data_IF_342009729571
#
_entry.id   IF_342009729571
#
_cell.length_a   1.000
_cell.length_b   1.000
_cell.length_c   1.000
_cell.angle_alpha   90.00
_cell.angle_beta   90.00
_cell.angle_gamma   90.00
#
_symmetry.space_group_name_H-M   'P 1'
#
loop_
_entity.id
_entity.type
_entity.pdbx_description
1 polymer ?
#
# COMPACT_ATOMS: atom_id res chain seq x y z
N UNK A 1 -3.37 -30.91 43.52
CA UNK A 1 -4.43 -30.55 42.77
C UNK A 1 -3.97 -28.96 42.34
N UNK A 2 -4.19 -28.49 41.70
CA UNK A 2 -3.44 -27.17 40.90
C UNK A 2 -1.84 -26.92 40.31
N UNK A 3 -2.07 -26.59 39.22
CA UNK A 3 -0.89 -25.93 38.60
C UNK A 3 -1.26 -26.64 36.67
N UNK A 4 -2.32 -26.06 36.21
CA UNK A 4 -2.34 -25.33 35.06
C UNK A 4 -1.60 -24.46 34.48
N UNK A 5 -0.45 -24.09 33.91
CA UNK A 5 -0.29 -23.22 33.00
C UNK A 5 -0.81 -23.19 31.39
N UNK A 6 -1.77 -22.55 31.72
CA UNK A 6 -2.28 -22.32 30.19
C UNK A 6 -1.46 -21.12 29.63
N UNK A 7 -0.08 -21.48 29.06
CA UNK A 7 0.54 -20.35 28.11
C UNK A 7 -0.51 -19.98 27.08
N UNK A 8 -1.22 -19.53 27.36
CA UNK A 8 -2.18 -18.11 26.00
C UNK A 8 -1.74 -17.35 25.13
N UNK A 9 -0.93 -18.46 24.25
CA UNK A 9 -0.45 -17.64 23.27
C UNK A 9 -1.29 -16.26 22.23
N UNK A 10 -1.26 -15.51 22.55
CA UNK A 10 -1.77 -14.32 22.31
C UNK A 10 -1.96 -14.08 20.51
N UNK A 11 -2.52 -14.36 19.76
CA UNK A 11 -2.53 -14.15 17.98
C UNK A 11 -2.02 -12.52 18.23
N UNK A 12 -0.57 -12.84 17.30
CA UNK A 12 0.12 -11.30 17.06
C UNK A 12 -1.38 -10.82 16.08
N UNK A 13 -1.70 -9.59 16.90
CA UNK A 13 -2.91 -8.81 15.56
C UNK A 13 -1.55 -8.56 13.85
N UNK A 14 -2.02 -9.33 13.05
CA UNK A 14 -1.72 -9.07 11.64
C UNK A 14 -1.53 -7.73 11.24
N UNK A 15 -1.18 -6.28 11.35
CA UNK A 15 -1.07 -5.16 11.20
C UNK A 15 -1.55 -5.06 9.34
N UNK A 16 -2.25 -5.29 9.50
CA UNK A 16 -2.78 -5.03 7.49
C UNK A 16 -2.49 -3.76 7.65
N UNK A 17 -2.17 -3.43 6.56
CA UNK A 17 -1.81 -1.84 6.07
C UNK A 17 -2.95 -1.70 5.35
N UNK A 18 -3.86 -0.95 6.32
CA UNK A 18 -5.52 -0.45 5.18
C UNK A 18 -5.12 -0.34 3.72
N UNK A 19 -6.21 -0.60 2.76
CA UNK A 19 -5.92 -0.39 1.37
C UNK A 19 -6.02 0.53 0.58
N UNK A 20 -4.94 1.00 -0.02
CA UNK A 20 -4.55 2.50 -0.67
C UNK A 20 -5.93 2.68 -1.55
N UNK A 21 -6.19 4.23 -1.47
CA UNK A 21 -7.24 4.35 -2.72
C UNK A 21 -7.14 3.76 -4.20
N UNK A 22 -6.20 3.56 -4.85
CA UNK A 22 -5.37 3.08 -5.79
C UNK A 22 -5.80 1.13 -6.00
N UNK A 23 -5.27 1.20 -4.70
CA UNK A 23 -5.70 -0.82 -4.54
C UNK A 23 -7.47 -0.91 -4.80
N UNK A 24 -8.34 0.01 -4.04
CA UNK A 24 -9.30 0.36 -4.14
C UNK A 24 -9.92 0.19 -4.95
N UNK A 25 -9.37 1.05 -6.14
CA UNK A 25 -9.81 1.35 -7.99
C UNK A 25 -9.27 -0.01 -8.68
N UNK A 26 -8.46 -0.13 -8.43
CA UNK A 26 -7.91 -1.85 -8.91
C UNK A 26 -8.84 -2.71 -8.83
N UNK A 27 -9.54 -2.96 -7.75
CA UNK A 27 -10.03 -4.25 -6.70
C UNK A 27 -11.59 -3.88 -7.65
N UNK A 28 -12.13 -3.07 -7.88
CA UNK A 28 -13.03 -2.71 -8.62
C UNK A 28 -12.93 -3.12 -9.89
N UNK A 29 -12.27 -3.21 -10.61
CA UNK A 29 -11.69 -3.30 -12.27
C UNK A 29 -11.60 -4.74 -11.82
N UNK A 30 -10.59 -5.23 -11.15
CA UNK A 30 -10.62 -6.87 -10.70
C UNK A 30 -11.89 -7.93 -10.50
N UNK A 31 -12.80 -7.61 -9.83
CA UNK A 31 -14.17 -7.58 -9.39
C UNK A 31 -15.00 -7.65 -10.73
N UNK A 32 -14.87 -6.79 -11.72
CA UNK A 32 -15.21 -6.45 -12.63
C UNK A 32 -14.99 -7.77 -13.71
N UNK A 33 -13.75 -7.83 -13.67
CA UNK A 33 -12.89 -8.92 -14.40
C UNK A 33 -13.06 -10.52 -14.01
N UNK A 34 -12.97 -10.38 -12.79
CA UNK A 34 -13.40 -11.88 -11.99
C UNK A 34 -14.70 -12.03 -12.66
N UNK A 35 -15.88 -11.31 -12.32
CA UNK A 35 -17.48 -11.94 -13.21
C UNK A 35 -17.12 -11.97 -14.73
N UNK A 36 -16.58 -11.28 -15.46
CA UNK A 36 -16.08 -11.70 -16.97
C UNK A 36 -15.48 -13.18 -17.47
N UNK A 37 -14.46 -12.70 -16.33
CA UNK A 37 -13.48 -14.06 -17.08
C UNK A 37 -14.40 -15.86 -16.54
N UNK A 38 -15.00 -15.43 -15.13
CA UNK A 38 -16.45 -16.85 -15.00
C UNK A 38 -17.30 -17.01 -16.14
N UNK A 39 -17.69 -15.93 -16.65
CA UNK A 39 -18.78 -16.46 -17.65
C UNK A 39 -18.13 -16.63 -18.85
N UNK A 40 -16.65 -16.45 -19.20
CA UNK A 40 -15.68 -16.89 -20.60
C UNK A 40 -15.50 -18.65 -20.40
N UNK A 41 -15.21 -18.41 -19.03
CA UNK A 41 -15.14 -20.15 -18.71
C UNK A 41 -16.34 -20.92 -19.03
N UNK A 42 -17.08 -20.49 -17.97
CA UNK A 42 -18.73 -21.50 -18.40
C UNK A 42 -19.03 -21.35 -19.96
N UNK A 43 -18.84 -20.52 -21.03
CA UNK A 43 -19.08 -20.34 -22.15
C UNK A 43 -18.06 -21.45 -22.58
N UNK A 44 -16.87 -21.47 -22.98
CA UNK A 44 -15.80 -21.86 -23.30
C UNK A 44 -16.01 -23.67 -22.91
N UNK A 45 -16.71 -23.79 -21.46
CA UNK A 45 -16.69 -25.37 -21.29
C UNK A 45 -18.02 -25.95 -21.91
N UNK A 46 -18.89 -25.13 -22.38
CA UNK A 46 -20.14 -25.66 -23.03
C UNK A 46 -19.65 -25.62 -24.57
N UNK A 47 -18.88 -24.86 -24.70
CA UNK A 47 -18.74 -25.17 -26.28
C UNK A 47 -17.70 -25.99 -26.40
N UNK A 48 -16.42 -26.32 -25.73
CA UNK A 48 -15.60 -27.96 -25.73
C UNK A 48 -16.48 -28.93 -25.50
N UNK A 49 -17.45 -29.08 -24.75
CA UNK A 49 -18.59 -29.90 -24.28
C UNK A 49 -19.22 -30.02 -26.25
N UNK A 50 -19.59 -29.52 -26.52
CA UNK A 50 -20.35 -28.99 -28.01
C UNK A 50 -19.42 -29.78 -29.16
N UNK A 51 -18.54 -29.20 -29.02
CA UNK A 51 -17.31 -29.57 -30.26
C UNK A 51 -17.06 -31.56 -29.93
N UNK A 52 -16.92 -31.64 -28.39
CA UNK A 52 -16.91 -33.36 -28.44
C UNK A 52 -18.02 -34.20 -28.87
N UNK A 53 -19.58 -33.60 -28.68
CA UNK A 53 -20.26 -34.66 -28.56
C UNK A 53 -20.70 -34.24 -30.13
N UNK A 54 -20.60 -33.27 -30.99
CA UNK A 54 -20.28 -32.83 -32.54
C UNK A 54 -19.20 -33.42 -33.34
N UNK A 55 -18.34 -34.37 -32.63
CA UNK A 55 -16.98 -34.97 -33.33
C UNK A 55 -16.35 -33.77 -34.45
N UNK A 56 -16.05 -32.94 -33.03
CA UNK A 56 -15.49 -31.47 -34.10
C UNK A 56 -13.77 -31.98 -34.33
N UNK A 57 -13.38 -30.73 -34.91
CA UNK A 57 -11.85 -31.42 -35.39
C UNK A 57 -11.09 -31.37 -34.33
N UNK A 58 -9.93 -32.57 -34.12
CA UNK A 58 -8.84 -32.25 -33.33
C UNK A 58 -8.61 -31.03 -32.55
N UNK A 59 -7.93 -30.18 -34.10
CA UNK A 59 -7.56 -29.14 -33.52
C UNK A 59 -8.14 -27.70 -33.19
N UNK A 60 -9.43 -27.80 -33.52
CA UNK A 60 -10.66 -27.07 -32.92
C UNK A 60 -10.89 -27.34 -30.81
N UNK A 61 -10.69 -28.19 -30.96
CA UNK A 61 -10.64 -29.19 -29.37
C UNK A 61 -9.31 -28.98 -28.99
N UNK A 62 -8.28 -29.10 -28.84
CA UNK A 62 -7.11 -28.72 -28.66
C UNK A 62 -6.78 -27.35 -28.43
N UNK A 63 -7.29 -26.67 -29.32
CA UNK A 63 -7.24 -25.07 -29.34
C UNK A 63 -8.27 -24.59 -28.03
N UNK A 64 -9.17 -25.22 -28.23
CA UNK A 64 -10.26 -24.57 -26.96
C UNK A 64 -9.82 -25.22 -25.92
N UNK A 65 -9.39 -26.52 -25.29
CA UNK A 65 -8.42 -27.00 -24.44
C UNK A 65 -8.24 -25.94 -23.63
N UNK A 66 -6.71 -25.30 -24.20
CA UNK A 66 -5.69 -24.57 -23.84
C UNK A 66 -6.14 -22.83 -23.72
N UNK A 67 -6.98 -22.44 -24.72
CA UNK A 67 -7.98 -21.31 -24.30
C UNK A 67 -8.79 -21.68 -23.09
N UNK A 68 -9.21 -22.86 -22.42
CA UNK A 68 -9.73 -22.97 -21.31
C UNK A 68 -8.60 -22.71 -19.50
N UNK A 69 -7.64 -23.44 -20.35
CA UNK A 69 -6.81 -23.52 -19.55
C UNK A 69 -5.77 -21.94 -18.74
N UNK A 70 -5.87 -21.22 -20.34
CA UNK A 70 -5.42 -19.91 -20.18
C UNK A 70 -6.43 -18.89 -19.36
N UNK A 71 -7.85 -19.18 -19.68
CA UNK A 71 -9.03 -18.36 -18.76
C UNK A 71 -8.85 -18.66 -17.26
N UNK A 72 -8.75 -20.35 -16.70
CA UNK A 72 -8.28 -20.62 -15.28
C UNK A 72 -6.95 -19.97 -14.58
N UNK A 73 -5.90 -19.93 -15.23
CA UNK A 73 -4.89 -19.12 -15.01
C UNK A 73 -5.17 -17.33 -14.92
N UNK A 74 -5.64 -17.12 -15.85
CA UNK A 74 -6.28 -15.44 -15.59
C UNK A 74 -7.16 -15.49 -14.19
N UNK A 75 -7.92 -16.10 -14.22
CA UNK A 75 -8.65 -16.41 -12.85
C UNK A 75 -8.32 -16.13 -11.43
N UNK A 76 -7.48 -17.18 -11.37
CA UNK A 76 -6.41 -17.62 -10.55
C UNK A 76 -5.24 -16.42 -9.83
N UNK A 77 -4.49 -15.46 -11.08
CA UNK A 77 -4.45 -14.02 -11.21
C UNK A 77 -5.20 -13.68 -10.25
N UNK A 78 -6.30 -13.13 -10.98
CA UNK A 78 -7.43 -11.74 -10.47
C UNK A 78 -7.64 -12.65 -8.96
N UNK A 79 -8.04 -13.41 -8.48
CA UNK A 79 -8.51 -13.71 -7.44
C UNK A 79 -7.21 -13.55 -6.50
N UNK A 80 -6.37 -13.91 -7.09
CA UNK A 80 -4.45 -13.66 -5.99
C UNK A 80 -4.42 -12.10 -5.76
N UNK A 81 -5.00 -11.62 -6.61
CA UNK A 81 -4.82 -9.71 -6.78
C UNK A 81 -6.09 -9.46 -5.73
N UNK A 82 -7.08 -9.61 -5.61
CA UNK A 82 -7.88 -9.54 -4.56
C UNK A 82 -8.23 -10.00 -3.31
N UNK A 83 -7.34 -11.11 -2.85
CA UNK A 83 -7.10 -11.69 -1.71
C UNK A 83 -6.65 -10.74 -0.64
N UNK A 84 -5.58 -9.77 -1.30
CA UNK A 84 -5.14 -8.90 -0.93
C UNK A 84 -5.63 -7.28 0.15
N UNK A 85 -6.82 -7.33 -1.03
CA UNK A 85 -7.73 -6.31 -0.24
C UNK A 85 -9.62 -6.62 -0.39
N UNK A 86 -9.88 -7.55 -0.36
CA UNK A 86 -11.16 -8.27 0.08
C UNK A 86 -10.83 -8.55 1.73
N UNK A 87 -11.74 -8.66 1.95
CA UNK A 87 -11.84 -9.23 3.21
C UNK A 87 -12.24 -11.14 3.57
N UNK A 88 -11.93 -11.42 4.71
CA UNK A 88 -11.57 -12.89 4.75
C UNK A 88 -12.78 -13.54 4.22
N UNK A 89 -14.32 -13.02 4.71
CA UNK A 89 -14.97 -13.81 4.84
C UNK A 89 -15.39 -13.76 3.15
N UNK A 90 -15.09 -12.79 2.53
CA UNK A 90 -15.43 -12.63 0.97
C UNK A 90 -14.56 -13.81 -0.04
N UNK A 91 -13.33 -13.41 0.50
CA UNK A 91 -11.99 -14.31 0.00
C UNK A 91 -12.48 -15.72 0.09
N UNK A 92 -12.68 -16.44 1.32
CA UNK A 92 -13.67 -17.93 1.19
C UNK A 92 -14.41 -18.15 0.60
N UNK A 93 -15.73 -16.93 0.41
CA UNK A 93 -16.92 -17.09 -0.63
C UNK A 93 -16.21 -17.61 -2.20
N UNK A 94 -14.99 -16.83 -2.08
CA UNK A 94 -14.54 -16.46 -3.44
C UNK A 94 -13.69 -18.08 -3.63
N UNK A 95 -13.15 -18.18 -3.23
CA UNK A 95 -12.20 -19.78 -3.10
C UNK A 95 -13.63 -21.11 -3.44
N UNK A 96 -14.82 -20.76 -2.61
CA UNK A 96 -15.34 -21.77 -2.69
C UNK A 96 -16.05 -21.81 -4.66
N UNK A 97 -16.37 -20.62 -4.99
CA UNK A 97 -16.79 -20.28 -6.53
C UNK A 97 -15.34 -20.62 -7.15
N UNK A 98 -14.62 -20.27 -7.19
CA UNK A 98 -13.00 -20.50 -7.60
C UNK A 98 -13.14 -22.06 -7.88
N UNK A 99 -12.98 -22.93 -6.81
CA UNK A 99 -13.05 -23.99 -7.08
C UNK A 99 -13.91 -24.93 -7.70
N UNK A 100 -14.94 -25.02 -7.74
CA UNK A 100 -16.51 -25.12 -8.19
C UNK A 100 -16.45 -25.01 -9.93
N UNK A 101 -15.41 -24.04 -10.47
CA UNK A 101 -14.99 -23.52 -11.67
C UNK A 101 -14.07 -24.17 -12.15
N UNK A 102 -12.75 -24.18 -11.46
CA UNK A 102 -11.51 -25.35 -11.51
C UNK A 102 -11.92 -26.98 -11.61
N UNK A 103 -13.19 -27.62 -11.13
CA UNK A 103 -13.62 -28.78 -10.72
C UNK A 103 -14.10 -29.19 -12.27
N UNK A 104 -15.45 -28.08 -12.88
CA UNK A 104 -16.09 -28.04 -14.23
C UNK A 104 -14.99 -27.84 -15.12
N UNK A 105 -14.15 -26.99 -15.36
CA UNK A 105 -12.86 -27.13 -15.98
C UNK A 105 -12.22 -28.12 -16.15
N UNK A 106 -11.97 -29.24 -15.34
CA UNK A 106 -10.99 -30.32 -14.89
C UNK A 106 -12.01 -31.53 -15.75
N UNK A 107 -13.15 -31.83 -15.42
CA UNK A 107 -14.41 -32.67 -16.33
C UNK A 107 -14.24 -31.85 -17.87
N UNK A 108 -13.85 -31.22 -18.20
CA UNK A 108 -14.37 -30.55 -19.56
C UNK A 108 -13.06 -31.03 -20.23
N UNK A 109 -11.58 -30.65 -20.02
CA UNK A 109 -10.66 -31.08 -19.79
C UNK A 109 -9.85 -32.06 -20.07
N UNK A 110 -10.82 -32.87 -19.30
CA UNK A 110 -10.26 -34.32 -19.27
C UNK A 110 -11.25 -35.12 -20.78
N UNK A 111 -12.38 -35.09 -20.45
CA UNK A 111 -13.07 -35.07 -21.76
C UNK A 111 -13.31 -35.05 -22.64
N UNK A 112 -12.31 -33.59 -23.17
CA UNK A 112 -11.91 -33.14 -24.50
C UNK A 112 -10.35 -33.94 -24.68
N UNK A 113 -9.68 -34.56 -23.78
CA UNK A 113 -8.24 -35.16 -23.75
C UNK A 113 -8.82 -36.74 -24.02
N UNK A 114 -9.40 -37.42 -23.40
CA UNK A 114 -10.22 -38.78 -23.79
C UNK A 114 -11.11 -38.91 -25.31
N UNK A 115 -11.47 -37.76 -25.66
CA UNK A 115 -11.62 -37.46 -27.18
C UNK A 115 -10.86 -37.64 -27.89
N UNK A 116 -9.49 -36.80 -27.92
CA UNK A 116 -8.48 -36.45 -28.69
C UNK A 116 -7.99 -38.26 -28.79
N UNK A 117 -7.34 -38.50 -26.92
CA UNK A 117 -6.96 -39.72 -27.52
C UNK A 117 -7.23 -40.84 -28.40
N UNK A 118 -8.84 -40.91 -27.90
CA UNK A 118 -9.56 -41.67 -28.88
C UNK A 118 -9.54 -41.45 -30.17
N UNK A 119 -8.95 -40.60 -30.94
CA UNK A 119 -8.62 -40.80 -32.30
C UNK A 119 -7.07 -40.54 -32.83
N UNK A 120 -6.53 -41.08 -31.65
CA UNK A 120 -4.37 -40.68 -31.93
C UNK A 120 -4.25 -41.92 -32.99
N UNK A 121 -4.94 -42.61 -33.46
CA UNK A 121 -4.99 -43.60 -34.63
C UNK A 121 -5.29 -42.98 -35.78
N UNK A 122 -6.82 -42.18 -36.23
CA UNK A 122 -7.17 -41.83 -37.27
C UNK A 122 -6.34 -40.77 -37.58
N UNK A 123 -6.00 -40.71 -39.48
CA UNK A 123 -5.19 -40.24 -40.00
C UNK A 123 -5.47 -38.57 -39.87
N UNK A 124 -4.87 -37.06 -39.88
CA UNK A 124 -4.70 -35.96 -39.52
C UNK A 124 -6.33 -35.43 -40.30
N UNK A 125 -7.08 -35.04 -39.77
CA UNK A 125 -8.67 -34.91 -40.53
C UNK A 125 -8.47 -33.77 -42.05
N UNK A 126 -7.93 -34.50 -42.78
CA UNK A 126 -7.66 -33.60 -44.43
C UNK A 126 -8.88 -33.27 -44.29
N UNK A 127 -8.92 -31.45 -43.97
CA UNK A 127 -10.21 -31.02 -44.44
C UNK A 127 -9.96 -30.85 -46.34
N UNK A 128 -10.89 -31.97 -46.85
CA UNK A 128 -11.77 -32.13 -48.18
C UNK A 128 -11.82 -30.72 -48.44
N UNK A 129 -11.39 -29.75 -48.63
CA UNK A 129 -12.15 -28.44 -49.42
C UNK A 129 -13.25 -27.95 -49.32
N UNK A 130 -13.65 -27.35 -48.00
CA UNK A 130 -13.65 -26.26 -47.64
C UNK A 130 -12.79 -25.15 -47.81
N UNK A 131 -12.69 -24.77 -49.24
CA UNK A 131 -11.36 -24.14 -49.59
C UNK A 131 -12.07 -22.83 -48.70
N UNK A 132 -11.74 -21.85 -47.47
CA UNK A 132 -11.64 -20.94 -46.69
C UNK A 132 -11.88 -19.69 -47.69
N UNK A 133 -12.59 -19.27 -47.55
CA UNK A 133 -13.67 -17.85 -48.82
C UNK A 133 -12.22 -17.39 -49.07
N UNK A 134 -12.00 -17.23 -50.58
CA UNK A 134 -10.34 -17.26 -50.78
C UNK A 134 -10.39 -15.42 -50.81
N UNK A 135 -10.01 -14.76 -49.47
CA UNK A 135 -10.18 -13.72 -49.24
C UNK A 135 -9.10 -12.78 -50.21
N UNK A 136 -9.59 -12.10 -51.47
CA UNK A 136 -8.92 -11.61 -51.70
C UNK A 136 -8.04 -10.50 -52.15
N UNK A 137 -6.12 -10.95 -52.67
CA UNK A 137 -5.15 -10.29 -51.73
C UNK A 137 -5.08 -8.66 -51.86
N UNK A 138 -6.32 -7.99 -52.54
CA UNK A 138 -6.55 -6.66 -51.41
C UNK A 138 -6.85 -6.68 -50.22
N UNK A 139 -7.73 -7.73 -49.75
CA UNK A 139 -8.38 -7.72 -48.44
C UNK A 139 -7.29 -8.70 -47.61
N UNK A 140 -6.43 -9.05 -47.72
CA UNK A 140 -5.84 -9.68 -47.00
C UNK A 140 -4.36 -8.40 -47.06
N UNK A 141 -4.32 -7.32 -47.87
CA UNK A 141 -3.01 -6.56 -47.57
C UNK A 141 -3.69 -5.84 -46.94
N UNK A 142 -5.11 -5.38 -46.60
CA UNK A 142 -6.23 -4.77 -45.50
C UNK A 142 -6.08 -5.21 -44.35
N UNK A 143 -5.93 -6.30 -44.35
CA UNK A 143 -6.00 -7.07 -42.66
C UNK A 143 -4.37 -6.83 -42.64
N UNK A 144 -3.78 -6.95 -43.27
CA UNK A 144 -2.36 -6.95 -42.55
C UNK A 144 -1.76 -5.02 -42.22
N UNK A 145 -2.30 -4.55 -43.23
CA UNK A 145 -2.26 -2.93 -42.86
C UNK A 145 -2.92 -2.67 -41.46
N UNK A 146 -4.16 -2.90 -41.53
CA UNK A 146 -4.83 -2.74 -40.09
C UNK A 146 -4.15 -3.87 -38.74
N UNK A 147 -3.66 -4.86 -39.10
CA UNK A 147 -2.40 -5.36 -38.21
C UNK A 147 -1.21 -4.69 -37.29
N UNK A 148 -0.95 -4.21 -38.52
CA UNK A 148 0.28 -3.62 -38.20
C UNK A 148 -0.04 -2.31 -38.15
N UNK A 149 -1.08 -1.21 -38.22
CA UNK A 149 -1.81 -0.28 -37.49
C UNK A 149 -1.81 -0.34 -35.86
N UNK A 150 -2.59 -2.06 -35.63
CA UNK A 150 -2.90 -1.95 -34.44
C UNK A 150 -1.25 -2.53 -32.86
N UNK A 151 -0.57 -3.16 -34.10
CA UNK A 151 0.34 -3.28 -33.21
C UNK A 151 1.47 -2.23 -33.03
N UNK A 152 1.38 -0.81 -33.97
CA UNK A 152 2.16 0.29 -33.79
C UNK A 152 1.44 1.21 -32.77
N UNK A 153 0.19 1.18 -32.83
CA UNK A 153 -0.97 1.69 -31.18
C UNK A 153 -0.42 0.60 -29.85
N UNK A 154 -0.47 -0.58 -29.77
CA UNK A 154 -0.05 -1.32 -29.08
C UNK A 154 1.48 -0.69 -28.48
N UNK A 155 2.84 -0.69 -29.66
CA UNK A 155 3.80 0.02 -29.10
C UNK A 155 3.78 1.27 -28.39
N UNK A 156 3.14 1.90 -28.83
CA UNK A 156 2.97 3.42 -28.68
C UNK A 156 2.24 3.34 -27.03
N UNK A 157 1.42 2.94 -27.16
CA UNK A 157 0.36 2.68 -25.32
C UNK A 157 1.36 1.85 -24.46
N UNK A 158 2.80 0.97 -24.80
CA UNK A 158 3.47 0.33 -23.74
C UNK A 158 4.38 1.92 -23.67
N UNK A 159 5.24 2.41 -24.10
CA UNK A 159 5.61 3.28 -24.50
C UNK A 159 5.08 4.35 -23.27
N UNK A 160 3.94 4.72 -23.53
CA UNK A 160 2.92 5.82 -23.05
C UNK A 160 3.16 5.35 -21.81
N UNK A 161 2.76 4.04 -21.09
CA UNK A 161 2.20 3.40 -19.94
C UNK A 161 3.68 3.56 -19.17
N UNK A 162 4.96 3.33 -19.71
CA UNK A 162 6.22 3.59 -19.04
C UNK A 162 6.40 4.70 -18.73
N UNK A 163 6.32 5.22 -19.87
CA UNK A 163 6.67 7.10 -18.96
C UNK A 163 5.44 7.54 -17.72
N UNK A 164 4.32 7.11 -17.87
CA UNK A 164 3.26 7.17 -16.71
C UNK A 164 4.09 6.47 -15.36
N UNK A 165 4.53 5.33 -16.09
CA UNK A 165 5.31 4.68 -14.86
C UNK A 165 6.42 5.39 -14.06
N UNK A 166 7.19 5.97 -15.07
CA UNK A 166 8.25 6.71 -14.63
C UNK A 166 8.03 8.10 -13.68
N UNK A 167 6.69 8.58 -14.04
CA UNK A 167 6.28 10.08 -13.75
C UNK A 167 6.01 9.70 -12.45
N UNK A 168 5.33 8.66 -12.13
CA UNK A 168 4.62 8.17 -10.78
C UNK A 168 5.40 7.86 -9.79
N UNK A 169 6.68 6.66 -10.27
CA UNK A 169 7.85 6.73 -9.24
C UNK A 169 8.38 7.62 -8.84
N UNK A 170 8.63 9.02 -9.69
CA UNK A 170 9.20 10.18 -9.73
C UNK A 170 8.63 11.02 -8.61
N UNK A 171 6.95 11.40 -8.44
CA UNK A 171 6.02 11.68 -8.12
C UNK A 171 6.18 11.28 -6.57
N UNK A 172 6.09 9.59 -6.38
CA UNK A 172 6.15 9.05 -4.91
C UNK A 172 7.79 9.27 -4.28
N UNK A 173 9.05 8.86 -5.04
CA UNK A 173 9.88 9.85 -4.30
C UNK A 173 10.16 11.01 -3.96
N UNK A 174 9.36 12.05 -4.31
CA UNK A 174 9.35 12.78 -4.11
C UNK A 174 7.95 13.63 -2.70
N UNK A 175 7.06 12.42 -2.58
CA UNK A 175 6.56 12.60 -1.82
C UNK A 175 6.62 11.81 -0.56
N UNK A 176 8.00 10.74 -0.47
CA UNK A 176 8.53 10.51 0.45
C UNK A 176 9.42 11.36 1.19
N UNK A 177 10.08 11.86 0.07
CA UNK A 177 10.91 13.15 0.35
C UNK A 177 10.63 14.60 1.79
N UNK A 178 9.11 14.76 1.05
CA UNK A 178 8.77 15.72 1.84
C UNK A 178 8.28 15.24 3.08
N UNK A 179 7.96 13.59 3.60
CA UNK A 179 7.48 12.82 4.37
C UNK A 179 8.72 13.03 5.72
N UNK A 180 9.51 12.81 5.11
CA UNK A 180 11.07 12.55 6.01
C UNK A 180 11.56 14.10 6.55
N UNK A 181 11.28 14.69 5.43
CA UNK A 181 12.00 16.53 5.72
C UNK A 181 10.77 16.60 6.86
N UNK A 182 9.35 16.69 6.50
CA UNK A 182 8.33 16.70 7.17
C UNK A 182 8.62 16.39 9.19
N UNK A 183 8.83 15.12 8.88
CA UNK A 183 8.99 14.44 10.46
C UNK A 183 10.60 14.94 11.14
N UNK A 184 11.36 15.17 10.10
CA UNK A 184 12.73 15.67 11.05
C UNK A 184 12.76 17.57 11.18
N UNK A 185 11.45 18.01 10.44
CA UNK A 185 10.78 19.53 11.44
C UNK A 185 10.10 19.31 12.72
N UNK A 186 9.01 17.98 12.58
CA UNK A 186 8.64 17.83 13.94
C UNK A 186 9.42 17.43 14.91
N UNK A 187 10.05 16.46 14.67
CA UNK A 187 11.60 16.48 16.01
C UNK A 187 12.17 17.52 16.32
N UNK A 188 12.57 18.54 15.39
CA UNK A 188 13.56 19.44 15.20
C UNK A 188 12.77 20.64 16.19
N UNK A 189 11.14 20.69 16.00
CA UNK A 189 10.25 21.32 16.87
C UNK A 189 10.08 20.94 18.22
N UNK A 190 10.30 19.33 18.49
CA UNK A 190 10.10 18.85 19.90
C UNK A 190 11.25 19.26 20.48
N UNK A 191 12.86 18.77 19.85
CA UNK A 191 14.13 19.27 20.92
C UNK A 191 14.11 20.51 21.18
N UNK A 192 13.59 21.58 20.81
CA UNK A 192 13.41 22.61 21.15
C UNK A 192 12.43 23.25 22.43
N UNK A 193 10.78 22.31 22.27
CA UNK A 193 10.46 22.25 23.34
C UNK A 193 10.78 21.55 24.61
N UNK A 194 11.83 21.05 24.54
CA UNK A 194 12.58 20.23 25.46
C UNK A 194 14.03 21.06 26.28
N UNK A 195 14.28 21.91 24.81
CA UNK A 195 15.23 22.45 25.77
C UNK A 195 15.02 23.59 26.69
N UNK A 196 13.34 24.40 26.25
CA UNK A 196 13.03 25.45 26.98
C UNK A 196 12.80 24.29 28.84
N UNK A 197 13.06 23.62 28.71
CA UNK A 197 13.18 22.94 30.34
C UNK A 197 14.41 23.39 31.36
N UNK A 198 15.48 23.69 30.36
CA UNK A 198 16.50 24.53 30.83
C UNK A 198 16.46 26.04 31.57
N UNK A 199 15.17 26.40 31.60
CA UNK A 199 14.87 27.71 32.18
C UNK A 199 15.25 27.73 33.47
N UNK A 200 15.36 26.50 34.30
CA UNK A 200 15.67 26.02 35.13
C UNK A 200 17.10 27.05 35.77
N UNK A 201 17.87 27.28 34.93
CA UNK A 201 18.77 28.42 35.72
C UNK A 201 18.64 29.49 35.81
N UNK A 202 17.85 30.52 35.54
CA UNK A 202 17.18 31.88 35.36
C UNK A 202 16.64 31.30 37.04
N UNK A 203 15.80 30.76 37.03
CA UNK A 203 14.44 30.35 38.31
C UNK A 203 15.08 30.58 39.79
N UNK A 204 16.25 29.77 39.09
CA UNK A 204 17.53 29.29 40.55
C UNK A 204 18.31 30.42 41.22
N UNK A 205 18.83 31.06 39.75
CA UNK A 205 19.36 32.46 39.94
C UNK A 205 18.20 33.68 41.13
N UNK A 206 17.49 33.58 40.55
CA UNK A 206 16.56 34.74 40.76
C UNK A 206 16.09 34.48 42.29
N UNK A 207 16.07 32.70 42.64
CA UNK A 207 15.65 32.59 44.42
C UNK A 207 16.66 32.47 44.83
N UNK A 208 18.26 32.64 44.44
CA UNK A 208 19.26 32.59 45.05
C UNK A 208 19.49 34.37 45.41
N UNK A 209 19.60 35.10 44.25
CA UNK A 209 19.17 36.50 44.96
C UNK A 209 18.60 36.65 45.98
N UNK A 210 17.44 36.20 45.57
CA UNK A 210 15.76 36.93 46.95
C UNK A 210 16.58 36.45 48.31
N UNK A 211 16.97 35.23 48.35
CA UNK A 211 17.76 34.49 49.54
C UNK A 211 18.63 35.14 50.18
N UNK A 212 19.51 35.78 49.34
CA UNK A 212 20.81 36.68 49.50
C UNK A 212 20.54 38.18 50.40
N UNK A 213 19.35 38.84 49.30
CA UNK A 213 18.75 39.77 50.15
C UNK A 213 17.54 39.72 51.22
N UNK A 214 17.37 38.51 51.56
CA UNK A 214 16.59 38.02 52.62
C UNK A 214 17.71 37.82 54.35
N UNK A 215 18.49 37.26 53.71
CA UNK A 215 20.03 37.46 54.75
C UNK A 215 20.52 38.30 55.19
N UNK A 216 20.81 39.46 54.13
CA UNK A 216 21.47 40.88 54.44
C UNK A 216 20.27 41.46 55.14
N UNK A 217 18.93 41.60 55.07
CA UNK A 217 18.24 41.96 55.40
C UNK A 217 18.17 41.74 57.18
N UNK A 218 18.42 40.04 57.08
CA UNK A 218 18.57 39.88 58.77
C UNK A 218 19.25 39.76 59.65
N UNK A 219 20.89 40.41 58.88
CA UNK A 219 22.05 40.60 59.82
C UNK A 219 21.88 41.94 59.85
N UNK A 220 21.30 43.09 59.10
CA UNK A 220 21.34 44.23 58.90
C UNK A 220 20.59 44.65 60.49
N UNK A 221 19.38 43.74 60.46
CA UNK A 221 18.43 43.95 61.99
C UNK A 221 19.78 43.83 62.96
N UNK A 222 20.48 42.17 62.69
CA UNK A 222 21.09 42.17 63.85
C UNK A 222 22.12 43.17 64.30
N UNK A 223 22.89 43.59 63.26
CA UNK A 223 23.77 45.01 63.34
C UNK A 223 23.07 45.75 64.66
N UNK A 224 21.68 46.16 63.96
CA UNK A 224 21.01 47.20 64.51
C UNK A 224 20.24 47.35 65.76
N UNK A 225 20.06 45.99 66.31
CA UNK A 225 19.88 45.70 67.20
C UNK A 225 21.14 45.40 68.53
N UNK A 226 22.36 45.23 68.07
CA UNK A 226 23.03 45.06 68.58
C UNK A 226 23.85 46.85 68.64
N UNK A 227 23.77 47.52 68.25
CA UNK A 227 23.77 49.07 68.68
C UNK A 227 22.77 50.00 69.45
N UNK A 228 21.68 49.36 69.80
CA UNK A 228 20.66 49.89 70.52
C UNK A 228 20.77 49.40 71.67
N UNK A 229 22.40 49.06 72.22
CA UNK A 229 22.45 48.99 74.00
C UNK A 229 23.22 50.23 74.70
N UNK A 230 23.80 51.07 73.77
CA UNK A 230 24.59 52.22 74.03
C UNK A 230 23.87 53.58 73.27
N UNK A 231 23.42 54.68 74.55
CA UNK A 231 23.52 55.51 74.85
C UNK A 231 24.93 55.81 75.26
N UNK A 232 25.10 57.20 75.01
CA UNK A 232 24.94 58.42 75.32
C UNK A 232 25.30 59.76 74.64
N UNK A 233 24.56 60.41 74.96
CA UNK A 233 24.80 62.02 74.42
C UNK A 233 26.47 62.59 74.33
N UNK A 234 26.35 63.09 72.87
CA UNK A 234 26.68 64.82 73.02
C UNK A 234 26.96 65.19 72.16
N UNK A 235 26.39 67.06 72.30
CA UNK A 235 26.47 68.16 71.81
C UNK A 235 28.22 68.53 70.92
N UNK A 236 27.74 69.50 70.28
CA UNK A 236 28.68 70.40 69.66
C UNK A 236 28.97 70.28 68.13
N UNK A 237 28.25 71.14 67.32
CA UNK A 237 28.55 72.78 67.32
C UNK A 237 29.98 73.13 65.91
N UNK A 238 29.51 73.99 65.33
CA UNK A 238 30.66 75.28 64.43
C UNK A 238 30.81 74.14 62.96
N UNK A 239 31.31 75.12 62.10
CA UNK A 239 30.75 76.09 61.60
C UNK A 239 31.28 76.71 60.39
N UNK A 240 30.51 77.26 59.31
CA UNK A 240 31.10 78.12 58.59
C UNK A 240 31.54 78.00 57.34
N UNK A 241 32.29 77.97 56.18
CA UNK A 241 31.83 79.14 55.25
C UNK A 241 32.33 79.30 53.87
N UNK A 242 31.41 79.70 52.94
CA UNK A 242 31.14 80.30 51.86
C UNK A 242 32.72 80.26 51.26
N UNK A 243 33.30 80.41 50.01
CA UNK A 243 32.44 80.91 48.79
C UNK A 243 32.86 80.59 47.56
N UNK A 244 32.00 81.16 46.24
CA UNK A 244 32.02 81.03 45.45
C UNK A 244 32.89 81.90 44.39
N UNK A 245 32.99 81.72 43.79
CA UNK A 245 34.27 81.96 42.20
C UNK A 245 34.12 81.52 41.24
#
# INVERSE_FOLDING_TARGET
MAGVNGDNEVPEEETTTPPTQKDLRDATTWKKQRSAVRQLITKTIRYLGNLVNERGSRGSISSMMKHLENLLATAAKIHTNLSTVEDQAENDRQDEFHLKYVELAGDALERGQQYLNSRLGEPPSVIAGKKAPSISPSEQNRQEEERQLAQQRADAAILQADEARRQANEAANRADQARREATAAQQALQNLENDDDDTSAVTNLSHHLSQLGKDWRQNQRRLNSSTSSAAPDECVRIGLTHRSG
#
